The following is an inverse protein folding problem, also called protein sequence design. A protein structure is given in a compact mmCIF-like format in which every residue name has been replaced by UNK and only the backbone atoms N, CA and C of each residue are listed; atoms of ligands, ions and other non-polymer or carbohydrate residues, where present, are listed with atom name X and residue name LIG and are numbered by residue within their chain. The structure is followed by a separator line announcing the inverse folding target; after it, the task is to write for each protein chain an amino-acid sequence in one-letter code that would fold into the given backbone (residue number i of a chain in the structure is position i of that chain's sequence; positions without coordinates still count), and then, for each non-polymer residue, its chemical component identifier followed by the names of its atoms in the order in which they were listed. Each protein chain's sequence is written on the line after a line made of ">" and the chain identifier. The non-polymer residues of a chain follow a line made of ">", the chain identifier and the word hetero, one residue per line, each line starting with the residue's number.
data_IF_917962704084
#
_entry.id   IF_917962704084
#
_cell.length_a   1.000
_cell.length_b   1.000
_cell.length_c   1.000
_cell.angle_alpha   90.00
_cell.angle_beta   90.00
_cell.angle_gamma   90.00
#
_symmetry.space_group_name_H-M   'P 1'
#
loop_
_entity.id
_entity.type
_entity.pdbx_description
1 polymer ?
#
# COMPACT_ATOMS: atom_id res chain seq x y z
N UNK A 1 -25.54 13.90 45.73
CA UNK A 1 -26.44 12.79 45.95
C UNK A 1 -26.25 11.97 44.29
N UNK A 2 -26.73 12.79 43.56
CA UNK A 2 -26.72 12.79 41.65
C UNK A 2 -25.48 12.17 41.71
N UNK A 3 -24.61 12.97 41.17
CA UNK A 3 -23.04 12.22 41.15
C UNK A 3 -22.95 10.81 41.68
N UNK A 4 -22.85 11.05 42.92
CA UNK A 4 -22.36 9.47 43.55
C UNK A 4 -23.27 8.51 42.89
N UNK A 5 -25.09 8.54 42.56
CA UNK A 5 -25.64 7.28 42.10
C UNK A 5 -25.11 7.32 40.54
N UNK A 6 -24.92 7.73 39.88
CA UNK A 6 -24.10 7.92 38.05
C UNK A 6 -23.05 7.11 38.51
N UNK A 7 -22.19 7.84 39.32
CA UNK A 7 -20.58 6.98 39.01
C UNK A 7 -20.72 5.35 39.67
N UNK A 8 -22.01 5.22 41.07
CA UNK A 8 -22.43 3.62 40.90
C UNK A 8 -22.93 3.15 39.94
N UNK A 9 -23.85 3.28 39.31
CA UNK A 9 -24.55 3.36 38.08
C UNK A 9 -23.10 2.67 36.89
N UNK A 10 -22.19 3.58 36.61
CA UNK A 10 -21.42 3.44 36.29
C UNK A 10 -20.63 2.45 36.44
N UNK A 11 -19.74 2.66 37.42
CA UNK A 11 -19.28 1.14 38.19
C UNK A 11 -19.65 -0.22 38.01
N UNK A 12 -21.15 -0.23 38.43
CA UNK A 12 -22.08 -1.47 38.17
C UNK A 12 -21.81 -1.81 36.84
N UNK A 13 -22.14 -1.16 36.07
CA UNK A 13 -22.10 -1.18 34.13
C UNK A 13 -20.63 -1.71 33.91
N UNK A 14 -19.93 -1.50 34.38
CA UNK A 14 -18.48 -1.38 33.75
C UNK A 14 -18.17 -2.73 34.47
N UNK A 15 -18.95 -3.05 35.60
CA UNK A 15 -18.31 -4.81 36.74
C UNK A 15 -19.25 -5.69 35.65
N UNK A 16 -20.36 -4.85 35.20
CA UNK A 16 -21.24 -6.38 34.36
C UNK A 16 -20.85 -6.84 32.89
N UNK A 17 -19.83 -5.25 32.48
CA UNK A 17 -19.01 -5.57 31.09
C UNK A 17 -18.00 -6.52 31.05
N UNK A 18 -16.94 -6.13 32.36
CA UNK A 18 -16.00 -7.33 32.43
C UNK A 18 -16.33 -8.36 32.55
N UNK A 19 -17.09 -8.96 33.67
CA UNK A 19 -18.10 -10.45 33.72
C UNK A 19 -18.39 -11.08 32.50
N UNK A 20 -19.07 -10.08 31.36
CA UNK A 20 -19.63 -10.42 30.44
C UNK A 20 -18.79 -10.71 29.06
N UNK A 21 -17.86 -9.79 28.93
CA UNK A 21 -16.40 -10.66 28.05
C UNK A 21 -15.67 -11.51 28.69
N UNK A 22 -15.56 -11.59 30.10
CA UNK A 22 -14.93 -12.95 30.71
C UNK A 22 -15.78 -14.40 30.57
N UNK A 23 -17.15 -14.20 30.81
CA UNK A 23 -17.72 -15.30 30.20
C UNK A 23 -17.69 -15.86 28.83
N UNK A 24 -18.18 -14.97 27.95
CA UNK A 24 -17.79 -15.24 26.27
C UNK A 24 -16.39 -15.35 26.21
N UNK A 25 -15.31 -15.14 26.86
CA UNK A 25 -14.18 -15.22 26.61
C UNK A 25 -14.00 -16.50 26.85
N UNK A 26 -14.01 -17.30 28.05
CA UNK A 26 -14.13 -18.20 28.99
C UNK A 26 -15.00 -19.93 27.41
N UNK A 27 -16.06 -18.90 27.36
CA UNK A 27 -17.01 -20.23 26.37
C UNK A 27 -16.29 -19.85 25.02
N UNK A 28 -15.58 -19.44 24.44
CA UNK A 28 -14.71 -19.75 23.89
C UNK A 28 -13.45 -20.43 23.89
N UNK A 29 -12.69 -20.48 24.38
CA UNK A 29 -12.32 -21.25 24.62
C UNK A 29 -12.77 -23.03 25.21
N UNK A 30 -13.71 -23.22 25.75
CA UNK A 30 -14.17 -24.43 25.87
C UNK A 30 -15.20 -24.98 24.74
N UNK A 31 -15.56 -23.92 24.22
CA UNK A 31 -17.04 -24.69 23.15
C UNK A 31 -16.93 -23.49 22.03
N UNK A 32 -15.72 -23.14 21.53
CA UNK A 32 -15.93 -22.46 19.98
C UNK A 32 -16.56 -22.68 19.29
N UNK A 33 -16.63 -23.53 18.92
CA UNK A 33 -17.41 -24.71 17.35
C UNK A 33 -18.91 -24.44 17.64
N UNK A 34 -19.36 -24.81 19.22
CA UNK A 34 -21.12 -23.95 19.52
C UNK A 34 -21.15 -22.65 19.54
N UNK A 35 -20.51 -21.71 19.80
CA UNK A 35 -20.03 -20.64 19.68
C UNK A 35 -20.34 -19.52 18.63
N UNK A 36 -19.44 -20.37 17.13
CA UNK A 36 -19.42 -19.49 16.55
C UNK A 36 -20.33 -19.76 15.67
N UNK A 37 -21.71 -19.99 15.21
CA UNK A 37 -22.88 -20.02 14.58
C UNK A 37 -23.61 -18.78 15.57
N UNK A 38 -23.48 -18.50 16.18
CA UNK A 38 -24.31 -17.64 17.31
C UNK A 38 -23.47 -15.88 17.45
N UNK A 39 -22.17 -16.15 16.84
CA UNK A 39 -21.20 -15.02 16.45
C UNK A 39 -21.67 -13.26 16.40
N UNK A 40 -22.64 -13.37 15.45
CA UNK A 40 -23.44 -12.39 14.72
C UNK A 40 -24.65 -11.75 16.35
N UNK A 41 -24.86 -12.39 16.94
CA UNK A 41 -25.99 -12.34 17.98
C UNK A 41 -25.53 -11.36 19.20
N UNK A 42 -23.96 -12.65 19.80
CA UNK A 42 -23.73 -12.38 21.08
C UNK A 42 -22.11 -11.01 20.98
N UNK A 43 -21.72 -10.95 19.68
CA UNK A 43 -20.59 -10.07 19.55
C UNK A 43 -20.97 -8.45 20.02
N UNK A 44 -22.28 -7.97 19.76
CA UNK A 44 -22.94 -6.84 20.42
C UNK A 44 -22.37 -6.56 21.92
N UNK A 45 -22.54 -7.61 22.86
CA UNK A 45 -22.38 -7.61 24.02
C UNK A 45 -20.62 -7.50 24.73
N UNK A 46 -20.12 -7.94 23.78
CA UNK A 46 -18.25 -7.76 24.18
C UNK A 46 -18.10 -6.50 23.00
N UNK A 47 -18.39 -6.27 22.21
CA UNK A 47 -17.96 -4.65 21.68
C UNK A 47 -17.31 -3.66 21.94
N UNK A 48 -18.14 -2.98 23.22
CA UNK A 48 -17.97 -2.13 24.10
C UNK A 48 -16.98 -2.56 24.91
N UNK A 49 -16.48 -3.64 25.26
CA UNK A 49 -14.79 -3.95 25.93
C UNK A 49 -13.99 -4.06 25.11
N UNK A 50 -13.92 -3.53 23.88
CA UNK A 50 -12.79 -3.06 22.75
C UNK A 50 -12.43 -1.96 23.68
N UNK A 51 -12.84 -0.97 24.37
CA UNK A 51 -12.68 0.85 24.72
C UNK A 51 -12.73 0.12 26.61
N UNK A 52 -12.43 -0.29 27.07
CA UNK A 52 -12.43 -0.80 28.35
C UNK A 52 -11.48 -0.33 29.11
N UNK A 53 -11.81 0.54 30.43
CA UNK A 53 -10.77 0.78 30.71
C UNK A 53 -9.72 -0.59 31.43
N UNK A 54 -10.17 -1.32 31.64
CA UNK A 54 -9.36 -2.35 32.16
C UNK A 54 -9.00 -3.63 30.63
N UNK A 55 -7.28 -3.44 30.57
CA UNK A 55 -6.35 -4.33 29.48
C UNK A 55 -6.25 -5.28 29.85
N UNK A 56 -7.27 -6.03 30.72
CA UNK A 56 -7.16 -7.59 30.42
C UNK A 56 -8.69 -7.43 30.03
N UNK A 57 -9.65 -6.55 29.92
CA UNK A 57 -10.97 -6.70 29.07
C UNK A 57 -10.89 -6.68 27.85
N UNK A 58 -10.01 -5.36 27.32
CA UNK A 58 -9.93 -4.82 26.38
C UNK A 58 -9.46 -6.16 25.49
N UNK A 59 -8.19 -6.53 26.06
CA UNK A 59 -7.09 -7.57 25.32
C UNK A 59 -8.47 -9.18 24.99
N UNK A 60 -9.28 -9.33 26.24
CA UNK A 60 -10.11 -10.96 25.58
C UNK A 60 -11.01 -10.26 24.67
N UNK A 61 -11.80 -9.01 24.75
CA UNK A 61 -12.63 -8.70 23.47
C UNK A 61 -12.00 -8.48 22.81
N UNK A 62 -10.96 -7.86 22.45
CA UNK A 62 -10.28 -7.99 21.13
C UNK A 62 -9.61 -9.57 20.49
N UNK A 63 -9.26 -10.14 20.99
CA UNK A 63 -8.88 -11.41 20.73
C UNK A 63 -10.08 -12.78 20.14
N UNK A 64 -11.51 -12.44 21.30
CA UNK A 64 -12.07 -13.18 20.79
C UNK A 64 -13.00 -12.00 19.06
N UNK A 65 -12.99 -11.03 19.22
CA UNK A 65 -13.79 -10.28 18.19
C UNK A 65 -12.85 -10.91 16.74
N UNK A 66 -11.24 -10.86 17.18
CA UNK A 66 -10.81 -11.39 16.11
C UNK A 66 -10.76 -12.29 15.55
N UNK A 67 -10.85 -13.36 16.10
CA UNK A 67 -11.64 -14.61 15.83
C UNK A 67 -12.63 -15.20 15.12
N UNK A 68 -13.64 -14.20 15.20
CA UNK A 68 -14.95 -14.50 14.47
C UNK A 68 -14.73 -13.83 13.58
N UNK A 69 -14.22 -12.68 12.98
CA UNK A 69 -14.00 -11.34 12.11
C UNK A 69 -14.41 -11.95 10.80
N UNK A 70 -14.30 -12.97 10.66
CA UNK A 70 -15.27 -13.03 9.05
C UNK A 70 -16.54 -13.24 9.00
N UNK A 71 -17.28 -13.95 10.44
CA UNK A 71 -18.46 -14.11 10.03
C UNK A 71 -19.16 -12.58 10.69
N UNK A 72 -18.54 -12.02 11.53
CA UNK A 72 -18.93 -10.76 12.17
C UNK A 72 -19.13 -9.77 10.84
N UNK A 73 -18.05 -9.85 9.76
CA UNK A 73 -18.34 -9.30 8.28
C UNK A 73 -19.43 -9.23 7.62
N UNK A 74 -20.00 -10.27 8.20
CA UNK A 74 -21.73 -10.99 7.42
C UNK A 74 -22.60 -10.32 8.13
N UNK A 75 -22.59 -9.79 9.11
CA UNK A 75 -23.22 -9.73 9.81
C UNK A 75 -24.23 -7.88 9.56
N UNK A 76 -24.70 -7.67 8.77
CA UNK A 76 -25.22 -6.57 8.64
C UNK A 76 -26.07 -5.48 9.82
N UNK A 77 -26.63 -6.47 10.94
CA UNK A 77 -27.36 -5.18 11.60
C UNK A 77 -25.77 -5.28 12.96
N UNK A 78 -25.09 -6.22 13.01
CA UNK A 78 -24.04 -5.57 13.69
C UNK A 78 -23.14 -4.53 13.02
N UNK A 79 -23.02 -4.09 12.10
CA UNK A 79 -21.89 -3.06 11.16
C UNK A 79 -22.72 -2.00 11.21
N UNK A 80 -23.90 -2.07 11.31
CA UNK A 80 -25.01 -0.58 11.50
C UNK A 80 -24.99 -0.40 12.75
N UNK A 81 -25.02 -0.95 13.77
CA UNK A 81 -24.78 -0.60 15.16
C UNK A 81 -23.31 -0.12 15.61
N UNK A 82 -22.58 -1.12 14.91
CA UNK A 82 -20.90 -0.67 15.29
C UNK A 82 -20.87 0.76 14.43
N UNK A 83 -21.04 1.34 13.54
CA UNK A 83 -21.07 2.39 12.59
C UNK A 83 -21.99 3.41 13.39
N UNK A 84 -22.88 3.20 13.98
CA UNK A 84 -23.80 3.61 14.72
C UNK A 84 -22.75 4.52 16.17
N UNK A 85 -22.06 3.34 16.66
CA UNK A 85 -21.23 3.81 17.58
C UNK A 85 -19.84 4.30 17.68
N UNK A 86 -19.28 4.15 16.86
CA UNK A 86 -18.21 5.21 16.19
C UNK A 86 -18.57 6.58 16.41
N UNK A 87 -19.41 6.93 15.79
CA UNK A 87 -20.14 9.08 16.23
C UNK A 87 -20.89 9.17 17.28
N UNK A 88 -21.23 7.88 17.81
CA UNK A 88 -21.90 8.54 19.55
C UNK A 88 -20.92 8.45 20.42
N UNK A 89 -19.51 7.86 20.36
CA UNK A 89 -18.74 7.93 21.62
C UNK A 89 -17.38 6.49 21.33
N UNK A 90 -17.64 5.53 20.54
CA UNK A 90 -16.58 4.86 19.98
C UNK A 90 -15.36 5.27 19.43
N UNK A 91 -15.16 6.33 18.78
CA UNK A 91 -13.67 7.00 17.59
C UNK A 91 -13.38 8.01 19.15
N UNK A 92 -14.58 8.36 19.61
CA UNK A 92 -13.80 9.13 21.03
C UNK A 92 -12.78 8.67 21.96
N UNK A 93 -12.99 7.56 22.49
CA UNK A 93 -13.10 6.32 23.84
C UNK A 93 -11.40 5.54 22.71
N UNK A 94 -11.46 5.14 21.57
CA UNK A 94 -10.22 4.81 20.52
C UNK A 94 -8.93 6.10 20.82
N UNK A 95 -9.82 7.50 20.85
CA UNK A 95 -8.67 8.47 20.71
C UNK A 95 -7.95 8.41 22.43
N UNK A 96 -8.96 8.30 23.43
CA UNK A 96 -8.62 8.40 24.80
C UNK A 96 -7.26 7.55 24.70
N UNK A 97 -7.57 5.66 24.18
CA UNK A 97 -6.01 4.77 24.34
C UNK A 97 -5.02 5.13 23.58
N UNK A 98 -4.96 6.31 22.85
CA UNK A 98 -3.96 6.61 21.60
C UNK A 98 -2.97 7.55 23.30
N UNK A 99 -3.49 7.53 24.14
CA UNK A 99 -2.29 8.29 24.91
C UNK A 99 -1.21 7.48 25.76
N UNK A 100 -1.66 6.04 26.15
CA UNK A 100 -0.66 4.99 26.33
C UNK A 100 -0.80 3.70 25.67
N UNK A 101 -1.85 3.25 25.06
CA UNK A 101 -2.09 2.22 24.14
C UNK A 101 -2.43 2.17 22.54
N UNK A 102 -1.07 2.73 21.77
CA UNK A 102 -1.63 3.55 20.89
C UNK A 102 -1.43 2.41 19.96
N UNK A 103 -0.66 1.02 19.94
CA UNK A 103 -0.98 -0.03 18.81
C UNK A 103 -2.00 -0.82 19.32
N UNK A 104 -2.35 -1.06 20.44
CA UNK A 104 -3.78 -1.44 20.64
C UNK A 104 -5.24 -0.91 19.76
N UNK A 105 -4.97 0.26 20.14
CA UNK A 105 -6.18 1.38 19.30
C UNK A 105 -6.06 1.23 17.80
N UNK A 106 -4.67 1.25 17.18
CA UNK A 106 -4.92 1.10 16.07
C UNK A 106 -5.05 -0.21 15.31
N UNK A 107 -5.02 -1.20 15.87
CA UNK A 107 -4.89 -2.84 15.47
C UNK A 107 -7.13 -2.74 16.09
N UNK A 108 -7.39 -2.26 16.96
CA UNK A 108 -9.04 -2.31 17.34
C UNK A 108 -9.50 -1.36 16.56
N UNK A 109 -8.63 -0.08 15.71
CA UNK A 109 -9.40 0.66 14.57
C UNK A 109 -9.50 -0.20 13.29
N UNK A 110 -8.47 -0.85 13.29
CA UNK A 110 -8.84 -1.66 11.72
C UNK A 110 -9.73 -2.89 11.99
N UNK A 111 -10.04 -3.75 13.03
CA UNK A 111 -11.21 -4.47 13.25
C UNK A 111 -12.37 -3.97 13.02
N UNK A 112 -12.43 -2.76 13.83
CA UNK A 112 -13.95 -2.11 14.02
C UNK A 112 -14.51 -1.46 12.10
N UNK A 113 -13.10 -1.24 11.51
CA UNK A 113 -13.52 -0.63 9.94
C UNK A 113 -14.04 -2.02 9.58
N UNK A 114 -13.61 -3.67 9.45
CA UNK A 114 -13.36 -4.45 8.96
C UNK A 114 -14.75 -5.01 9.28
N UNK A 115 -15.28 -4.95 10.26
CA UNK A 115 -16.38 -5.27 10.81
C UNK A 115 -17.71 -4.40 10.50
N UNK A 116 -17.71 -3.15 10.54
CA UNK A 116 -18.56 -2.27 9.75
C UNK A 116 -18.76 -2.18 8.67
N UNK A 117 -17.69 -2.72 7.45
CA UNK A 117 -18.12 -3.27 6.10
C UNK A 117 -18.64 -1.89 5.45
N UNK A 118 -19.35 -2.25 4.21
CA UNK A 118 -19.98 -1.22 3.50
C UNK A 118 -20.63 0.14 4.06
N UNK A 119 -21.37 -0.33 5.21
CA UNK A 119 -21.80 0.72 6.24
C UNK A 119 -21.29 1.96 6.65
N UNK A 120 -19.74 1.61 6.41
CA UNK A 120 -19.12 2.60 7.11
C UNK A 120 -18.67 4.13 5.93
N UNK A 121 -19.27 3.30 5.07
CA UNK A 121 -19.06 4.60 3.68
C UNK A 121 -19.88 5.47 3.76
N UNK A 122 -20.80 5.70 4.75
CA UNK A 122 -21.75 7.07 5.08
C UNK A 122 -20.51 7.78 6.04
N UNK A 123 -20.01 8.69 5.28
CA UNK A 123 -19.56 10.16 5.78
C UNK A 123 -19.19 9.86 7.06
N UNK A 124 -20.02 10.57 8.20
CA UNK A 124 -19.76 11.00 9.38
C UNK A 124 -18.62 10.28 9.90
N UNK A 125 -19.03 8.70 10.01
CA UNK A 125 -18.11 7.40 10.61
C UNK A 125 -16.49 7.87 9.81
N UNK A 126 -16.37 7.91 9.09
CA UNK A 126 -14.85 8.11 8.56
C UNK A 126 -14.84 9.27 8.84
N UNK A 127 -15.07 10.38 9.17
CA UNK A 127 -14.12 11.52 9.56
C UNK A 127 -13.98 11.51 11.10
N UNK A 128 -14.68 10.71 11.86
CA UNK A 128 -14.40 10.47 13.39
C UNK A 128 -13.34 9.34 13.24
N UNK A 129 -13.20 8.77 12.50
CA UNK A 129 -12.50 7.14 12.63
C UNK A 129 -10.96 8.21 11.57
N UNK A 130 -10.79 8.67 10.92
CA UNK A 130 -9.55 9.56 10.33
C UNK A 130 -8.95 10.38 11.59
N UNK A 131 -9.70 11.30 12.39
CA UNK A 131 -9.08 12.16 13.64
C UNK A 131 -8.46 10.98 14.55
N UNK A 132 -8.68 9.53 15.06
CA UNK A 132 -7.80 8.84 15.38
C UNK A 132 -6.75 8.04 14.84
N UNK A 133 -7.09 7.90 13.40
CA UNK A 133 -5.33 7.57 13.31
C UNK A 133 -4.51 8.24 12.63
N UNK A 134 -4.69 10.01 12.50
CA UNK A 134 -3.88 10.84 12.75
C UNK A 134 -3.22 11.19 13.60
N UNK A 135 -3.66 10.51 14.95
CA UNK A 135 -2.75 10.57 16.53
C UNK A 135 -1.99 9.67 15.83
N UNK A 136 -2.13 8.29 15.21
CA UNK A 136 -1.31 7.23 14.70
C UNK A 136 -0.28 7.60 13.98
N UNK A 137 -0.16 8.19 12.90
CA UNK A 137 0.48 8.98 12.05
C UNK A 137 1.56 9.79 12.61
N UNK A 138 1.45 10.07 13.74
CA UNK A 138 1.71 11.60 14.37
C UNK A 138 2.77 10.88 16.02
N UNK A 139 2.25 9.61 16.08
CA UNK A 139 3.13 9.06 16.80
C UNK A 139 4.35 8.40 16.84
N UNK A 140 5.08 7.49 17.63
CA UNK A 140 6.36 6.87 17.91
C UNK A 140 6.05 5.97 16.67
N UNK A 141 7.85 5.17 15.98
CA UNK A 141 7.41 4.42 14.87
C UNK A 141 6.87 3.27 14.54
N UNK A 142 6.49 2.78 16.10
CA UNK A 142 5.90 1.72 15.84
C UNK A 142 4.56 1.89 15.77
N UNK A 143 3.48 2.86 16.78
CA UNK A 143 2.27 3.51 16.51
C UNK A 143 2.26 3.69 14.50
N UNK A 144 3.40 4.02 14.05
CA UNK A 144 2.80 4.92 12.58
C UNK A 144 3.19 3.33 11.94
N UNK A 145 3.84 2.24 11.74
CA UNK A 145 3.68 0.75 11.55
C UNK A 145 2.01 0.36 11.16
N UNK A 146 1.40 0.34 12.73
CA UNK A 146 0.40 -0.07 12.85
C UNK A 146 -0.52 0.99 11.97
N UNK A 147 -0.61 1.85 11.92
CA UNK A 147 -1.58 2.84 11.58
C UNK A 147 -1.13 2.86 10.12
N UNK A 148 -0.19 2.52 9.11
CA UNK A 148 -0.82 1.83 8.03
C UNK A 148 -0.83 0.68 7.67
N UNK A 149 -0.94 -0.45 8.93
CA UNK A 149 -1.83 -1.65 8.45
C UNK A 149 -3.17 -1.11 8.64
N UNK A 150 -3.55 -0.36 9.53
CA UNK A 150 -4.97 -0.06 9.74
C UNK A 150 -5.54 0.57 8.66
N UNK A 151 -4.15 1.65 8.33
CA UNK A 151 -4.88 2.22 6.77
C UNK A 151 -5.59 1.17 5.77
N UNK A 152 -4.42 0.31 5.88
CA UNK A 152 -4.79 -1.39 4.50
C UNK A 152 -6.11 -1.51 4.67
N UNK A 153 -6.65 -1.65 6.03
CA UNK A 153 -8.05 -2.35 6.02
C UNK A 153 -8.94 -1.44 5.94
N UNK A 154 -8.64 -0.06 6.01
CA UNK A 154 -10.02 1.13 5.67
C UNK A 154 -9.31 1.07 3.66
N UNK A 155 -8.24 0.61 3.36
CA UNK A 155 -8.60 0.75 1.45
C UNK A 155 -9.33 -0.98 1.02
N UNK A 156 -8.77 -2.17 2.01
CA UNK A 156 -10.12 -3.51 1.67
C UNK A 156 -10.92 -3.14 1.73
N UNK A 157 -11.91 -1.79 2.39
CA UNK A 157 -12.85 -1.73 3.42
C UNK A 157 -14.08 -0.49 2.28
N UNK A 158 -13.10 0.56 1.69
CA UNK A 158 -13.12 0.55 0.30
C UNK A 158 -13.59 -0.39 -0.86
N UNK A 159 -12.68 -0.85 -1.19
CA UNK A 159 -12.66 -1.92 -2.09
C UNK A 159 -14.04 -2.94 -2.01
N UNK A 160 -14.55 -2.91 -0.89
CA UNK A 160 -15.93 -3.96 -0.77
C UNK A 160 -17.08 -3.03 -2.00
N UNK A 161 -16.78 -1.86 -2.50
CA UNK A 161 -17.29 -1.64 -3.59
C UNK A 161 -16.63 -1.06 -4.44
N UNK A 162 -16.68 -0.90 -5.66
CA UNK A 162 -15.52 -0.65 -6.47
C UNK A 162 -15.52 0.95 -7.21
N UNK A 163 -16.84 0.92 -6.98
CA UNK A 163 -17.54 2.10 -7.56
C UNK A 163 -16.94 3.35 -6.31
N UNK A 164 -16.67 3.35 -5.17
CA UNK A 164 -16.28 3.96 -4.03
C UNK A 164 -15.19 3.67 -3.93
N UNK A 165 -14.18 2.93 -4.15
CA UNK A 165 -12.64 2.77 -4.07
C UNK A 165 -12.08 3.69 -5.29
N UNK A 166 -13.25 3.63 -6.43
CA UNK A 166 -12.10 4.08 -8.16
C UNK A 166 -13.01 5.97 -7.95
N UNK A 167 -13.65 6.08 -6.84
CA UNK A 167 -14.04 7.41 -6.94
C UNK A 167 -13.07 8.66 -6.38
N UNK A 168 -13.10 9.61 -7.13
CA UNK A 168 -11.99 10.74 -6.96
C UNK A 168 -11.94 11.37 -5.86
N UNK A 169 -13.05 11.40 -4.96
CA UNK A 169 -12.93 11.85 -3.24
C UNK A 169 -12.08 10.54 -2.64
N UNK A 170 -12.48 9.72 -2.84
CA UNK A 170 -11.72 7.81 -1.84
C UNK A 170 -10.73 7.88 -2.66
N UNK A 171 -10.24 7.98 -3.77
CA UNK A 171 -8.58 8.31 -4.56
C UNK A 171 -8.02 9.16 -3.40
N UNK A 172 -8.45 10.47 -3.43
CA UNK A 172 -7.43 11.28 -2.77
C UNK A 172 -7.12 11.45 -1.17
N UNK A 173 -8.54 10.56 -0.75
CA UNK A 173 -8.16 10.49 0.61
C UNK A 173 -7.55 9.25 0.93
N UNK A 174 -7.31 8.07 0.27
CA UNK A 174 -6.74 7.16 0.39
C UNK A 174 -4.93 7.61 0.13
N UNK A 175 -5.05 8.33 -0.47
CA UNK A 175 -3.53 9.03 -1.19
C UNK A 175 -3.01 9.78 -0.57
N UNK A 176 -3.43 10.34 0.43
CA UNK A 176 -3.42 11.46 1.62
C UNK A 176 -2.12 11.14 2.78
N UNK A 177 -2.41 9.56 3.33
CA UNK A 177 -0.84 9.65 3.75
C UNK A 177 0.15 9.29 3.50
N UNK A 178 0.21 8.86 2.02
CA UNK A 178 1.54 8.23 1.09
C UNK A 178 2.14 9.57 0.68
N UNK A 179 1.41 11.01 1.00
CA UNK A 179 2.16 12.10 0.17
C UNK A 179 2.42 12.50 1.47
N UNK A 180 2.38 12.22 3.05
CA UNK A 180 3.37 13.47 4.65
C UNK A 180 4.69 12.43 4.16
N UNK A 181 5.62 13.11 4.84
CA UNK A 181 6.88 12.57 5.22
C UNK A 181 6.75 12.25 6.52
N UNK A 182 6.05 10.76 6.64
CA UNK A 182 5.84 10.34 8.42
C UNK A 182 6.83 9.07 8.49
N UNK A 183 7.65 8.92 7.21
CA UNK A 183 8.18 7.47 6.88
C UNK A 183 9.44 7.42 7.02
N UNK A 184 10.16 7.65 8.60
CA UNK A 184 12.01 7.93 8.41
C UNK A 184 12.47 7.10 8.97
N UNK A 185 11.97 6.27 9.47
CA UNK A 185 12.57 4.73 9.32
C UNK A 185 12.04 4.29 8.48
N UNK A 186 13.21 2.96 8.75
CA UNK A 186 13.33 1.52 7.41
C UNK A 186 12.12 0.90 8.02
N UNK A 187 11.89 0.50 8.72
CA UNK A 187 10.07 -0.38 9.18
C UNK A 187 8.83 0.19 8.87
N UNK A 188 9.30 1.56 9.13
CA UNK A 188 7.39 2.62 8.63
C UNK A 188 7.96 2.98 6.85
N UNK A 189 8.89 2.90 6.03
CA UNK A 189 9.04 3.50 4.84
C UNK A 189 8.45 2.46 3.88
N UNK A 190 9.08 0.86 4.64
CA UNK A 190 8.59 -0.46 4.53
C UNK A 190 6.74 -0.27 4.34
N UNK A 191 6.22 -0.68 5.36
CA UNK A 191 4.67 -0.60 5.78
C UNK A 191 4.47 0.08 4.81
N UNK A 192 5.00 1.64 4.69
CA UNK A 192 4.14 2.60 4.08
C UNK A 192 4.13 2.04 2.47
N UNK A 193 5.52 1.48 1.89
CA UNK A 193 4.80 0.69 0.56
C UNK A 193 4.09 -0.28 0.28
N UNK A 194 4.40 -1.44 1.44
CA UNK A 194 2.98 -2.60 1.38
C UNK A 194 1.81 -1.81 1.48
N UNK A 195 1.66 -0.95 2.05
CA UNK A 195 0.44 -0.16 2.73
C UNK A 195 -0.23 0.81 0.75
N UNK A 196 0.84 0.51 0.26
CA UNK A 196 0.65 1.97 -0.84
C UNK A 196 0.39 0.97 -1.80
N UNK A 197 1.35 -0.10 -2.51
CA UNK A 197 0.97 -1.46 -3.07
C UNK A 197 -0.52 -2.11 -3.21
N UNK A 198 -0.76 -2.09 -2.06
CA UNK A 198 -2.33 -2.76 -1.51
C UNK A 198 -3.53 -2.06 -2.22
N UNK A 199 -3.15 -0.63 -2.16
CA UNK A 199 -4.09 0.52 -2.76
C UNK A 199 -4.21 0.31 -4.83
N UNK A 200 -2.73 -0.29 -5.05
CA UNK A 200 -2.97 -0.07 -6.45
C UNK A 200 -3.15 -1.90 -6.90
N UNK A 201 -3.27 -2.65 -5.61
CA UNK A 201 -4.13 -3.54 -5.98
C UNK A 201 -5.39 -3.66 -5.81
N UNK A 202 -6.04 -2.76 -5.17
CA UNK A 202 -7.51 -2.29 -5.40
C UNK A 202 -7.88 -1.39 -6.19
N UNK A 203 -7.43 -0.73 -6.61
CA UNK A 203 -8.22 0.45 -7.81
C UNK A 203 -8.31 0.09 -9.18
N UNK A 204 -7.92 -1.05 -9.44
CA UNK A 204 -7.51 -1.48 -10.61
C UNK A 204 -8.21 -1.25 -12.69
N UNK A 205 -9.54 -1.46 -12.11
CA UNK A 205 -10.05 0.04 -13.18
C UNK A 205 -9.74 1.15 -13.68
N UNK A 206 -8.92 1.69 -12.61
CA UNK A 206 -8.95 2.75 -13.28
C UNK A 206 -7.36 3.29 -12.83
N UNK A 207 -6.47 2.31 -12.33
CA UNK A 207 -5.08 2.04 -12.30
C UNK A 207 -4.43 3.23 -13.19
N UNK A 208 -4.38 2.56 -14.50
CA UNK A 208 -4.10 3.51 -15.57
C UNK A 208 -4.65 4.99 -16.26
N UNK A 209 -5.47 5.14 -15.52
CA UNK A 209 -6.13 6.71 -15.47
C UNK A 209 -4.98 7.59 -14.42
N UNK A 210 -4.90 6.76 -13.29
CA UNK A 210 -4.30 7.90 -12.47
C UNK A 210 -2.72 7.09 -12.35
N UNK A 211 -2.39 6.38 -13.09
CA UNK A 211 -0.77 5.94 -13.17
C UNK A 211 0.43 6.58 -12.65
N UNK A 212 0.05 7.89 -13.30
CA UNK A 212 1.16 9.22 -12.89
C UNK A 212 0.71 9.53 -11.50
N UNK A 213 -0.46 9.78 -11.16
CA UNK A 213 -0.56 10.19 -9.64
C UNK A 213 -0.64 9.09 -8.45
N UNK A 214 -0.10 7.98 -8.65
CA UNK A 214 -0.51 6.63 -7.82
C UNK A 214 0.92 6.15 -7.75
N UNK A 215 1.48 5.88 -8.74
CA UNK A 215 2.67 5.02 -9.54
C UNK A 215 3.56 5.68 -9.62
N UNK A 216 3.66 6.86 -9.99
CA UNK A 216 4.86 7.39 -10.21
C UNK A 216 5.71 8.14 -8.43
N UNK A 217 4.51 8.71 -7.95
CA UNK A 217 5.00 8.70 -6.19
C UNK A 217 5.41 7.70 -5.63
N UNK A 218 4.99 6.35 -5.79
CA UNK A 218 5.52 5.23 -5.00
C UNK A 218 6.73 4.64 -5.76
N UNK A 219 6.75 4.58 -6.95
CA UNK A 219 8.58 4.38 -7.63
C UNK A 219 9.49 5.35 -6.83
N UNK A 220 8.92 6.63 -6.87
CA UNK A 220 10.16 7.83 -6.74
C UNK A 220 10.03 7.75 -5.20
N UNK A 221 9.56 7.42 -4.05
CA UNK A 221 9.21 6.83 -3.06
C UNK A 221 10.40 5.75 -2.71
N UNK A 222 10.09 4.96 -3.79
CA UNK A 222 11.20 3.69 -3.65
C UNK A 222 12.43 3.88 -3.64
N UNK A 223 12.80 4.73 -4.39
CA UNK A 223 14.05 5.37 -4.93
C UNK A 223 14.90 6.81 -4.07
N UNK A 224 14.17 7.29 -3.47
CA UNK A 224 14.27 8.10 -2.85
C UNK A 224 14.59 9.62 -3.29
N UNK A 225 14.59 10.78 -3.37
CA UNK A 225 14.79 11.80 -3.86
C UNK A 225 16.09 12.10 -4.70
N UNK A 226 16.52 10.74 -5.02
CA UNK A 226 17.45 11.56 -6.25
C UNK A 226 16.61 11.49 -7.38
N UNK A 227 17.54 13.32 -7.61
CA UNK A 227 16.67 13.82 -8.82
C UNK A 227 16.26 13.01 -9.90
N UNK A 228 15.67 12.37 -10.11
CA UNK A 228 15.14 11.57 -11.07
C UNK A 228 15.15 12.62 -12.26
N UNK A 229 15.79 12.30 -13.09
CA UNK A 229 16.01 13.93 -14.70
C UNK A 229 15.16 13.26 -15.46
N UNK A 230 14.01 13.46 -15.08
CA UNK A 230 12.50 13.78 -15.66
C UNK A 230 11.99 14.83 -15.00
N UNK A 231 12.21 16.64 -14.82
CA UNK A 231 11.25 17.75 -14.94
C UNK A 231 9.89 17.24 -15.51
N UNK A 232 8.87 16.29 -15.50
CA UNK A 232 7.96 16.45 -15.70
C UNK A 232 6.71 17.74 -15.19
N UNK A 233 7.21 18.97 -16.24
CA UNK A 233 6.22 20.37 -15.95
C UNK A 233 4.77 19.64 -16.38
N UNK A 234 4.23 19.38 -15.02
CA UNK A 234 2.68 19.26 -14.65
C UNK A 234 2.52 20.88 -14.32
N UNK A 235 1.87 21.42 -15.03
CA UNK A 235 0.71 22.83 -14.62
C UNK A 235 -0.07 22.40 -14.64
N UNK A 236 -0.53 22.47 -13.17
CA UNK A 236 -2.34 22.33 -12.92
C UNK A 236 -1.98 22.85 -11.71
N UNK A 237 -2.93 24.65 -11.69
CA UNK A 237 -3.51 25.12 -10.17
C UNK A 237 -4.79 24.29 -9.35
N UNK A 238 -4.08 24.09 -8.43
CA UNK A 238 -5.46 23.63 -7.36
C UNK A 238 -4.78 24.30 -6.24
N UNK A 239 -5.47 25.25 -5.13
CA UNK A 239 -5.32 25.82 -4.29
C UNK A 239 -4.64 25.49 -3.14
N UNK A 240 -3.39 26.69 -2.97
CA UNK A 240 -2.48 26.36 -2.46
C UNK A 240 -3.23 26.77 -1.11
N UNK A 241 -2.65 26.19 0.09
CA UNK A 241 -2.41 26.14 1.13
C UNK A 241 -1.07 26.24 1.74
N UNK A 242 -0.40 27.61 2.10
CA UNK A 242 1.07 28.08 2.09
C UNK A 242 1.61 27.16 2.11
N UNK A 243 2.81 27.19 0.95
CA UNK A 243 4.02 27.07 1.55
C UNK A 243 5.14 28.02 1.01
N UNK A 244 5.74 28.35 1.86
CA UNK A 244 6.07 30.00 1.17
C UNK A 244 7.92 29.03 0.52
N UNK A 245 8.94 30.00 -0.24
CA UNK A 245 10.13 29.71 -1.53
C UNK A 245 10.60 29.69 0.01
N UNK A 246 11.40 28.40 0.42
CA UNK A 246 12.53 28.41 1.24
C UNK A 246 13.59 27.31 0.37
N UNK A 247 14.55 27.43 -0.44
CA UNK A 247 15.48 26.70 -0.35
C UNK A 247 16.42 26.51 0.45
N UNK A 248 16.53 25.01 1.20
CA UNK A 248 17.86 24.44 1.89
C UNK A 248 16.98 23.11 2.11
N UNK A 249 17.39 21.97 2.35
CA UNK A 249 17.32 20.47 2.79
C UNK A 249 15.92 19.85 2.52
N UNK A 250 15.69 19.28 1.26
CA UNK A 250 14.28 18.47 1.97
C UNK A 250 14.95 17.43 2.44
N UNK A 251 13.79 17.06 3.60
CA UNK A 251 14.33 15.78 4.30
C UNK A 251 14.94 14.23 2.96
N UNK A 252 15.55 14.00 3.81
CA UNK A 252 15.79 12.79 2.36
C UNK A 252 15.33 11.66 2.88
N UNK A 253 14.32 11.22 2.35
CA UNK A 253 13.68 10.14 1.76
C UNK A 253 14.54 8.90 2.70
N UNK A 254 14.05 7.99 3.14
CA UNK A 254 15.22 6.79 3.42
C UNK A 254 15.25 5.72 2.31
N UNK A 255 16.66 5.97 1.22
CA UNK A 255 16.70 5.24 0.33
C UNK A 255 17.37 3.85 1.28
N UNK A 256 16.45 2.86 1.39
CA UNK A 256 17.17 1.58 1.99
C UNK A 256 16.94 0.43 1.00
N UNK A 257 17.97 -0.78 1.06
CA UNK A 257 18.38 -1.49 -0.07
C UNK A 257 16.72 -2.53 -0.37
N UNK A 258 16.06 -2.59 1.09
CA UNK A 258 14.74 -3.58 0.88
C UNK A 258 13.57 -2.59 0.42
N UNK A 259 13.35 -1.32 0.71
CA UNK A 259 12.50 -0.34 -0.11
C UNK A 259 13.23 -0.26 -1.70
N UNK A 260 14.07 -0.23 -1.73
CA UNK A 260 14.43 -0.06 -3.41
C UNK A 260 14.13 -1.52 -3.82
N UNK A 261 14.51 -2.68 -3.27
CA UNK A 261 13.91 -3.84 -3.89
C UNK A 261 12.26 -4.32 -4.01
N UNK A 262 11.40 -3.37 -3.02
CA UNK A 262 10.20 -3.75 -3.07
C UNK A 262 9.49 -2.40 -4.45
N UNK A 263 10.35 -1.82 -4.66
CA UNK A 263 10.47 -0.54 -5.53
C UNK A 263 10.43 -1.48 -7.19
N UNK A 264 11.45 -2.05 -7.05
CA UNK A 264 12.01 -2.98 -8.37
C UNK A 264 11.09 -4.24 -8.50
N UNK A 265 10.62 -4.79 -7.22
CA UNK A 265 9.53 -6.23 -7.29
C UNK A 265 7.92 -5.45 -8.13
N UNK A 266 7.83 -3.89 -7.64
CA UNK A 266 6.37 -3.23 -8.28
C UNK A 266 6.69 -2.99 -9.22
N UNK A 267 8.07 -2.44 -10.15
CA UNK A 267 8.27 -2.73 -11.73
C UNK A 267 8.01 -3.97 -12.50
N UNK A 268 8.58 -5.00 -11.71
CA UNK A 268 8.59 -5.94 -12.51
C UNK A 268 7.17 -6.64 -12.08
N UNK A 269 6.07 -6.76 -11.22
CA UNK A 269 4.73 -6.93 -11.26
C UNK A 269 4.37 -6.39 -12.32
N UNK A 270 4.17 -4.65 -12.44
CA UNK A 270 3.57 -3.97 -13.28
C UNK A 270 3.61 -4.07 -14.54
N UNK A 271 5.01 -4.83 -15.19
CA UNK A 271 5.09 -5.40 -16.18
C UNK A 271 4.59 -6.95 -16.57
N UNK A 272 4.74 -7.54 -15.33
CA UNK A 272 4.22 -9.44 -15.43
C UNK A 272 2.86 -9.33 -15.99
N UNK A 273 2.83 -10.80 -16.66
CA UNK A 273 1.63 -11.38 -17.25
C UNK A 273 1.49 -12.00 -15.94
N UNK A 274 -0.47 -12.07 -15.59
CA UNK A 274 -0.78 -12.69 -14.44
C UNK A 274 -0.03 -14.40 -14.42
N UNK A 275 0.12 -14.89 -15.93
CA UNK A 275 0.15 -16.33 -15.20
C UNK A 275 1.97 -17.01 -15.38
N UNK A 276 2.91 -15.61 -15.04
CA UNK A 276 4.42 -16.20 -15.22
C UNK A 276 4.83 -16.07 -13.84
N UNK A 277 4.06 -16.15 -12.67
CA UNK A 277 4.57 -16.18 -11.59
C UNK A 277 5.54 -17.02 -11.05
N UNK A 278 5.53 -18.60 -11.22
CA UNK A 278 5.93 -19.54 -10.53
C UNK A 278 7.02 -19.62 -11.09
N UNK A 279 7.27 -19.53 -12.37
CA UNK A 279 8.39 -20.59 -13.02
C UNK A 279 10.02 -19.46 -12.94
N UNK A 280 9.47 -18.39 -12.62
CA UNK A 280 10.90 -17.25 -12.80
C UNK A 280 12.05 -17.69 -11.97
N UNK A 281 11.74 -18.14 -10.42
CA UNK A 281 12.80 -18.43 -9.27
C UNK A 281 12.85 -17.00 -8.27
N UNK A 282 11.89 -16.22 -8.56
CA UNK A 282 12.36 -14.59 -8.30
C UNK A 282 10.94 -15.45 -6.87
N UNK A 283 11.60 -14.67 -5.21
CA UNK A 283 11.05 -14.57 -4.09
C UNK A 283 10.21 -13.02 -4.12
N UNK A 284 8.67 -13.00 -4.14
CA UNK A 284 7.93 -12.15 -3.98
C UNK A 284 7.62 -11.83 -2.21
N UNK A 285 7.82 -9.96 -2.21
CA UNK A 285 7.15 -9.91 -1.22
C UNK A 285 5.60 -8.97 -1.27
N UNK A 286 5.65 -8.75 -2.64
CA UNK A 286 4.35 -7.97 -3.33
C UNK A 286 3.28 -9.02 -3.18
N UNK A 287 2.21 -8.64 -3.08
CA UNK A 287 0.81 -9.69 -4.21
C UNK A 287 0.75 -9.47 -5.66
N UNK A 288 0.64 -10.24 -5.88
CA UNK A 288 0.82 -10.39 -7.46
C UNK A 288 -0.44 -9.76 -8.14
N UNK A 289 -0.54 -8.93 -9.37
CA UNK A 289 -1.64 -8.18 -9.95
C UNK A 289 -2.41 -9.49 -10.52
N UNK A 290 -3.55 -10.13 -10.15
CA UNK A 290 -3.92 -10.74 -11.04
C UNK A 290 -5.14 -10.30 -12.15
N UNK A 291 -4.48 -9.53 -13.30
CA UNK A 291 -4.69 -9.27 -14.40
C UNK A 291 -3.48 -8.08 -14.80
N UNK A 292 -3.02 -7.97 -16.15
CA UNK A 292 -2.16 -6.92 -17.02
C UNK A 292 -2.62 -5.49 -16.47
N UNK A 293 -1.53 -4.90 -16.24
CA UNK A 293 -1.67 -4.01 -15.59
C UNK A 293 -1.44 -2.74 -16.79
N UNK A 294 -0.93 -3.06 -18.10
CA UNK A 294 -0.73 -2.36 -19.23
C UNK A 294 -2.05 -3.10 -20.34
N UNK A 295 -3.25 -1.97 -20.52
CA UNK A 295 -4.15 -2.25 -21.52
C UNK A 295 -3.53 -3.01 -23.44
N UNK A 296 -1.87 -2.83 -23.47
CA UNK A 296 -1.34 -2.89 -24.41
C UNK A 296 -0.71 -2.19 -24.36
N UNK A 297 0.42 -1.82 -25.51
CA UNK A 297 1.57 -1.52 -25.97
C UNK A 297 1.46 0.12 -25.96
N UNK A 298 0.86 0.53 -26.39
CA UNK A 298 0.17 2.19 -26.25
C UNK A 298 0.16 2.37 -25.12
N UNK A 299 -0.14 1.88 -24.07
CA UNK A 299 -0.27 2.37 -22.49
C UNK A 299 0.91 1.94 -22.03
N UNK A 300 1.45 1.00 -21.99
CA UNK A 300 3.07 1.13 -21.49
C UNK A 300 3.83 2.00 -22.57
N UNK A 301 3.79 2.34 -23.60
CA UNK A 301 4.60 3.58 -24.54
C UNK A 301 4.85 4.91 -23.14
N UNK A 302 3.61 5.03 -22.93
CA UNK A 302 3.50 6.66 -22.15
C UNK A 302 4.50 5.64 -20.78
N UNK A 303 4.47 5.04 -20.23
CA UNK A 303 5.19 4.83 -18.90
C UNK A 303 6.50 4.41 -18.83
N UNK A 304 6.86 3.81 -20.13
CA UNK A 304 8.05 2.95 -20.45
C UNK A 304 9.72 4.13 -19.93
N UNK A 305 9.42 5.18 -20.00
CA UNK A 305 10.57 5.92 -19.91
C UNK A 305 10.98 6.07 -18.20
N UNK A 306 9.78 6.16 -17.81
CA UNK A 306 9.42 6.55 -16.15
C UNK A 306 10.01 5.27 -15.70
N UNK A 307 9.51 4.13 -16.24
CA UNK A 307 9.87 2.86 -15.14
C UNK A 307 11.31 2.23 -15.77
N UNK A 308 11.41 2.93 -17.03
CA UNK A 308 13.17 2.40 -17.75
C UNK A 308 14.29 3.28 -16.46
N UNK A 309 13.72 4.37 -15.72
CA UNK A 309 14.44 5.82 -15.05
C UNK A 309 14.74 4.49 -13.42
N UNK A 310 13.28 4.17 -13.64
CA UNK A 310 13.35 3.40 -11.94
C UNK A 310 14.44 2.70 -11.76
N UNK A 311 14.27 1.57 -12.86
CA UNK A 311 15.30 0.19 -13.22
C UNK A 311 16.42 0.62 -12.92
N UNK A 312 17.05 1.22 -13.51
CA UNK A 312 18.59 2.26 -13.96
C UNK A 312 18.94 2.55 -12.64
N UNK A 313 18.10 3.84 -12.19
CA UNK A 313 17.93 3.73 -10.40
C UNK A 313 18.64 2.91 -9.37
N UNK A 314 17.75 1.67 -9.29
CA UNK A 314 17.52 0.46 -8.38
C UNK A 314 19.13 -0.04 -8.99
N UNK A 315 19.57 -0.26 -10.06
CA UNK A 315 20.68 -1.14 -10.42
C UNK A 315 22.14 -0.27 -9.76
N UNK A 316 22.25 0.80 -10.78
CA UNK A 316 23.23 1.88 -10.42
C UNK A 316 23.34 2.52 -8.93
N UNK A 317 22.53 2.28 -7.93
CA UNK A 317 22.84 2.88 -6.28
C UNK A 317 21.89 2.01 -5.55
N UNK A 318 21.94 0.58 -5.44
CA UNK A 318 21.39 -0.12 -4.71
C UNK A 318 21.81 -1.97 -5.02
N UNK A 319 21.80 -2.71 -4.70
CA UNK A 319 21.93 -3.71 -4.53
C UNK A 319 20.99 -4.59 -4.46
N UNK A 320 20.10 -5.11 -5.57
CA UNK A 320 19.23 -6.04 -6.53
C UNK A 320 19.52 -6.83 -6.61
N UNK A 321 18.70 -8.22 -6.12
CA UNK A 321 18.71 -9.61 -6.40
C UNK A 321 18.30 -9.84 -7.94
N UNK A 322 19.67 -10.23 -8.19
CA UNK A 322 20.28 -10.59 -9.96
C UNK A 322 18.91 -11.33 -10.84
N UNK A 323 18.10 -12.56 -9.95
CA UNK A 323 17.22 -13.22 -10.32
C UNK A 323 15.92 -11.89 -10.77
N UNK A 324 15.62 -11.13 -9.61
CA UNK A 324 14.66 -9.97 -9.67
C UNK A 324 15.05 -9.20 -10.95
N UNK A 325 16.45 -8.32 -11.05
CA UNK A 325 17.01 -7.64 -12.64
C UNK A 325 16.40 -8.05 -13.66
N UNK A 326 16.74 -10.03 -13.69
CA UNK A 326 16.93 -10.09 -15.24
C UNK A 326 15.40 -10.50 -15.18
N UNK A 327 14.73 -10.97 -14.49
CA UNK A 327 13.20 -11.29 -14.48
C UNK A 327 12.46 -10.20 -15.24
N UNK A 328 12.73 -8.77 -14.47
CA UNK A 328 12.39 -7.31 -15.28
C UNK A 328 12.72 -7.22 -16.19
N UNK A 329 14.08 -7.19 -16.67
CA UNK A 329 14.65 -6.91 -17.65
C UNK A 329 14.16 -7.57 -18.61
N UNK A 330 14.17 -8.63 -19.18
CA UNK A 330 13.25 -9.42 -19.93
C UNK A 330 11.82 -9.46 -20.50
N UNK A 331 10.99 -8.95 -18.49
CA UNK A 331 9.60 -8.74 -19.57
C UNK A 331 9.85 -7.29 -19.85
N UNK A 332 10.25 -6.18 -19.47
CA UNK A 332 10.32 -5.04 -20.08
C UNK A 332 10.57 -5.19 -21.72
N UNK A 333 11.94 -5.98 -21.90
CA UNK A 333 12.10 -6.17 -23.13
C UNK A 333 11.01 -7.08 -24.30
N UNK A 334 10.56 -7.22 -23.30
CA UNK A 334 9.20 -8.30 -24.34
C UNK A 334 8.13 -6.92 -24.43
N UNK A 335 7.49 -6.02 -23.61
CA UNK A 335 6.87 -4.89 -23.92
C UNK A 335 7.67 -3.68 -24.78
N UNK A 336 8.67 -3.74 -24.65
CA UNK A 336 9.52 -2.58 -25.82
C UNK A 336 8.94 -3.34 -27.41
N UNK A 337 9.60 -4.80 -27.42
CA UNK A 337 9.34 -5.44 -28.61
C UNK A 337 7.82 -5.15 -28.87
N UNK A 338 6.97 -6.07 -28.29
CA UNK A 338 5.68 -5.31 -29.31
C UNK A 338 5.36 -3.84 -29.05
N UNK A 339 5.71 -3.12 -28.26
CA UNK A 339 5.65 -1.63 -28.55
C UNK A 339 6.33 -1.39 -29.66
N UNK A 340 6.91 -1.54 -30.27
CA UNK A 340 7.69 -1.31 -31.56
C UNK A 340 7.23 -2.01 -32.74
N UNK A 341 6.42 -3.32 -32.56
CA UNK A 341 5.77 -3.93 -33.93
C UNK A 341 4.41 -3.39 -33.54
N UNK A 342 4.17 -2.39 -32.90
CA UNK A 342 3.16 -1.61 -32.88
C UNK A 342 3.01 -0.35 -33.71
N UNK A 343 1.79 0.57 -33.43
CA UNK A 343 2.02 2.04 -33.40
C UNK A 343 2.47 2.97 -33.10
N UNK A 344 2.75 2.46 -31.61
CA UNK A 344 3.72 3.15 -31.21
C UNK A 344 5.43 3.02 -31.52
N UNK A 345 5.75 2.94 -32.53
CA UNK A 345 6.94 2.31 -32.72
C UNK A 345 7.78 3.89 -32.52
N UNK A 346 7.04 5.24 -32.98
CA UNK A 346 7.90 6.30 -33.24
C UNK A 346 8.30 6.71 -31.88
N UNK A 347 7.52 6.36 -30.44
CA UNK A 347 7.89 6.95 -28.98
C UNK A 347 8.96 5.65 -28.39
N UNK A 348 8.59 4.85 -29.08
CA UNK A 348 9.38 3.15 -28.67
C UNK A 348 11.47 3.90 -28.90
N UNK A 349 11.35 5.02 -29.84
CA UNK A 349 13.20 4.88 -30.51
C UNK A 349 13.57 5.65 -29.05
N UNK A 350 13.43 6.46 -28.66
CA UNK A 350 14.17 6.47 -27.61
C UNK A 350 14.12 6.17 -26.64
N UNK A 351 13.12 5.59 -26.40
CA UNK A 351 13.07 4.42 -25.28
C UNK A 351 14.14 2.74 -25.08
N UNK A 352 14.03 2.34 -26.17
CA UNK A 352 14.84 1.43 -26.92
C UNK A 352 16.27 2.12 -26.81
N UNK A 353 16.48 3.43 -27.42
CA UNK A 353 17.82 3.30 -27.05
C UNK A 353 18.69 3.91 -25.42
N UNK A 354 17.60 4.35 -24.99
CA UNK A 354 18.01 4.27 -23.18
C UNK A 354 18.22 3.23 -22.78
N UNK A 355 17.00 1.96 -23.24
CA UNK A 355 17.35 0.67 -22.87
C UNK A 355 18.77 -0.30 -23.07
N UNK A 356 19.55 0.08 -24.40
CA UNK A 356 20.64 -0.30 -24.79
C UNK A 356 21.66 0.38 -24.10
N UNK A 357 21.89 1.67 -24.01
CA UNK A 357 22.60 2.78 -23.26
C UNK A 357 22.67 1.59 -21.35
N UNK A 358 22.03 1.70 -20.87
CA UNK A 358 21.45 0.76 -19.93
C UNK A 358 22.32 -0.16 -19.81
N UNK A 359 22.13 -1.01 -20.55
CA UNK A 359 22.79 -2.40 -20.88
C UNK A 359 24.13 -2.16 -20.96
N UNK A 360 24.59 -1.40 -21.56
CA UNK A 360 26.32 -1.01 -22.29
C UNK A 360 26.88 -0.52 -20.63
N UNK A 361 26.45 0.68 -20.05
CA UNK A 361 26.97 0.88 -18.59
C UNK A 361 27.12 -0.26 -17.47
N UNK A 362 25.88 -1.09 -17.53
CA UNK A 362 25.93 -2.17 -16.87
C UNK A 362 26.57 -3.41 -16.70
N UNK A 363 26.78 -3.59 -18.63
CA UNK A 363 28.42 -4.48 -18.77
C UNK A 363 29.70 -4.11 -18.31
N UNK A 364 29.99 -2.29 -18.84
CA UNK A 364 30.78 -1.42 -18.63
C UNK A 364 31.67 -1.30 -16.81
N UNK A 365 30.35 -1.18 -16.08
CA UNK A 365 30.42 -1.23 -15.03
C UNK A 365 30.40 -2.75 -14.12
N UNK A 366 30.66 -3.58 -14.92
CA UNK A 366 30.42 -4.89 -14.08
C UNK A 366 29.51 -5.33 -13.10
N UNK A 367 28.27 -4.68 -13.19
CA UNK A 367 27.42 -4.70 -12.26
C UNK A 367 26.53 -5.84 -11.35
N UNK A 368 26.94 -6.78 -12.78
CA UNK A 368 25.48 -8.13 -12.20
C UNK A 368 27.41 -9.24 -12.22
N UNK A 369 27.09 -10.48 -12.12
CA UNK A 369 27.91 -11.69 -12.17
C UNK A 369 27.43 -12.02 -13.60
N UNK A 370 28.98 -12.65 -14.37
CA UNK A 370 28.85 -12.69 -15.69
C UNK A 370 27.51 -13.44 -16.48
N UNK A 371 27.26 -14.34 -16.02
CA UNK A 371 25.93 -15.16 -16.56
C UNK A 371 25.10 -14.32 -16.76
N UNK A 372 24.65 -13.24 -15.49
CA UNK A 372 23.30 -12.19 -15.56
C UNK A 372 23.47 -11.37 -17.03
N UNK A 373 24.59 -10.76 -16.94
CA UNK A 373 25.19 -9.73 -18.05
C UNK A 373 24.57 -11.13 -19.14
N UNK A 374 25.24 -11.68 -19.41
CA UNK A 374 25.15 -12.50 -20.79
C UNK A 374 23.89 -12.74 -21.08
N UNK A 375 23.15 -13.15 -19.98
CA UNK A 375 21.17 -13.36 -20.07
C UNK A 375 21.01 -11.92 -20.72
N UNK A 376 20.73 -10.88 -19.73
CA UNK A 376 20.67 -9.51 -20.70
C UNK A 376 20.99 -9.55 -21.86
N UNK A 377 22.23 -9.33 -22.29
CA UNK A 377 22.39 -9.51 -23.52
C UNK A 377 21.85 -9.79 -24.70
N UNK A 378 21.02 -11.33 -24.01
CA UNK A 378 21.26 -12.53 -24.87
C UNK A 378 18.98 -12.28 -25.57
N UNK A 379 19.05 -11.40 -24.79
CA UNK A 379 17.54 -10.87 -25.00
C UNK A 379 17.03 -9.64 -25.78
N UNK A 380 18.33 -9.37 -25.96
CA UNK A 380 18.11 -8.31 -27.65
C UNK A 380 18.30 -9.12 -28.58
N UNK A 381 18.28 -10.35 -28.70
CA UNK A 381 18.44 -11.32 -30.03
C UNK A 381 17.11 -11.59 -30.30
N UNK A 382 15.81 -11.14 -29.52
CA UNK A 382 14.81 -11.71 -29.39
C UNK A 382 13.88 -10.07 -30.19
N UNK A 383 14.53 -9.12 -30.39
CA UNK A 383 14.02 -7.99 -31.02
C UNK A 383 14.48 -8.47 -33.07
N UNK A 384 13.11 -7.64 -33.49
CA UNK A 384 13.24 -7.65 -34.60
C UNK A 384 15.09 -7.00 -35.46
N UNK A 385 15.54 -7.91 -36.70
CA UNK A 385 16.64 -7.90 -37.59
C UNK A 385 16.82 -6.41 -37.58
N UNK A 386 15.57 -5.75 -38.09
CA UNK A 386 15.65 -4.33 -38.72
C UNK A 386 15.48 -3.25 -37.59
N UNK A 387 15.21 -3.81 -36.69
CA UNK A 387 15.71 -2.90 -35.74
C UNK A 387 16.93 -2.97 -35.07
N UNK A 388 17.78 -3.83 -35.22
CA UNK A 388 18.52 -4.27 -34.92
C UNK A 388 19.71 -3.72 -35.31
N UNK A 389 19.65 -3.72 -37.12
CA UNK A 389 20.50 -3.24 -37.79
C UNK A 389 20.47 -1.78 -38.36
N UNK A 390 19.49 -1.40 -37.60
CA UNK A 390 18.88 0.50 -37.44
C UNK A 390 20.02 1.52 -36.92
N UNK A 391 20.44 2.49 -38.09
CA UNK A 391 20.81 3.25 -37.50
C UNK A 391 20.23 4.75 -36.84
N UNK A 392 19.28 4.32 -36.40
CA UNK A 392 18.62 5.17 -35.51
C UNK A 392 18.48 5.07 -34.35
N UNK A 393 18.69 4.49 -33.42
CA UNK A 393 18.90 3.95 -32.42
C UNK A 393 20.73 4.34 -32.23
N UNK A 394 20.98 4.99 -30.82
CA UNK A 394 21.91 5.94 -30.41
C UNK A 394 22.55 5.09 -29.28
N UNK A 395 23.51 3.79 -28.35
CA UNK A 395 23.85 3.51 -27.62
C UNK A 395 25.29 5.40 -26.95
N UNK A 396 24.89 5.86 -26.73
CA UNK A 396 25.53 6.99 -26.24
C UNK A 396 26.95 6.30 -25.37
N UNK A 397 27.94 6.19 -25.54
CA UNK A 397 29.39 6.22 -24.62
C UNK A 397 29.25 7.28 -23.45
N UNK A 398 29.16 6.94 -22.59
CA UNK A 398 29.47 8.02 -21.73
C UNK A 398 31.03 8.10 -21.49
N UNK A 399 31.65 8.78 -22.41
CA UNK A 399 33.26 8.92 -22.37
C UNK A 399 33.63 9.30 -20.78
N UNK A 400 34.44 8.35 -20.22
CA UNK A 400 34.59 8.96 -18.47
C UNK A 400 34.55 9.85 -18.02
#
# INVERSE_FOLDING_TARGET
>A
MVEAVNAKAKAQTHSVLEETVNLFYRLDEQISEVLRPFCKRWARFILPGLVSASEETRERSFSVLSKYKDDLCQASDLSKHLTKAITSGLAQSLKCLMTKHEIYAMKTWALVIEICGKEFHKGPSINSMLEVIEIGFKSNPQAKREAFIAWRSLISNFGLDKNVISDTKRIKLSMMVFRYDNARTESVAIEKMLTWWHFVLNIRPKLMVNFEKIVYPMLQFCVGNSKTRTALKASTNLPSIAVSPQTRNAPELPACPALQKLGLEAVALLLSKPSASDASGVTWTLEHLQSEAFGGPASFAKHASFLLNIIHHVVKNGNPDETLVLYTWVTLAGHIKAAMESSAKSEMRDIFSTFLTDLHSMVEDKAFKGETLFKMTEVCNTFPVKVLASTAFNVRSTVR
#
